data_IF_298215847523
#
_entry.id   IF_298215847523
#
_cell.length_a   1.000
_cell.length_b   1.000
_cell.length_c   1.000
_cell.angle_alpha   90.00
_cell.angle_beta   90.00
_cell.angle_gamma   90.00
#
_symmetry.space_group_name_H-M   'P 1'
#
loop_
_entity.id
_entity.type
_entity.pdbx_description
1 polymer ?
#
# COMPACT_ATOMS: atom_id res chain seq x y z
N UNK A 1 15.47 23.68 21.60
CA UNK A 1 14.95 22.57 21.15
C UNK A 1 15.25 21.46 20.51
N UNK A 2 16.94 21.28 20.23
CA UNK A 2 17.49 20.04 19.35
C UNK A 2 17.79 18.34 20.02
N UNK A 3 17.23 18.70 20.96
CA UNK A 3 17.75 17.42 22.07
C UNK A 3 16.41 15.96 21.84
N UNK A 4 15.61 16.43 21.16
CA UNK A 4 14.67 15.31 21.29
C UNK A 4 14.56 14.80 19.12
N UNK A 5 14.90 15.28 18.79
CA UNK A 5 15.12 14.67 17.05
C UNK A 5 16.13 13.84 17.13
N UNK A 6 17.25 13.73 17.74
CA UNK A 6 18.53 12.86 17.67
C UNK A 6 18.04 11.38 18.12
N UNK A 7 16.84 11.03 19.23
CA UNK A 7 16.43 9.97 19.69
C UNK A 7 15.91 9.20 18.80
N UNK A 8 15.17 9.86 17.69
CA UNK A 8 14.27 9.14 16.44
C UNK A 8 15.08 9.12 15.57
N UNK A 9 16.37 9.48 14.86
CA UNK A 9 17.24 9.10 14.24
C UNK A 9 17.94 7.20 14.36
N UNK A 10 18.29 7.22 15.37
CA UNK A 10 19.38 6.02 16.03
C UNK A 10 18.19 4.56 15.38
N UNK A 11 16.91 4.70 15.28
CA UNK A 11 16.06 3.17 15.01
C UNK A 11 16.01 3.08 13.48
N UNK A 12 16.34 4.08 12.54
CA UNK A 12 15.68 3.82 11.24
C UNK A 12 17.04 4.15 10.81
N UNK A 13 18.30 3.20 10.69
CA UNK A 13 19.84 3.26 10.10
C UNK A 13 19.72 1.94 9.20
N UNK A 14 18.38 1.52 9.21
CA UNK A 14 18.53 -0.54 8.91
C UNK A 14 17.56 -0.28 7.73
N UNK A 15 17.17 -0.13 6.47
CA UNK A 15 17.57 -0.61 5.48
C UNK A 15 17.74 0.76 4.24
N UNK A 16 19.36 0.68 3.73
CA UNK A 16 19.07 1.92 2.63
C UNK A 16 18.76 0.59 1.68
N UNK A 17 18.17 0.13 1.31
CA UNK A 17 18.11 -0.66 -0.78
C UNK A 17 18.00 0.14 -1.58
N UNK A 18 18.99 -0.09 -2.67
CA UNK A 18 19.29 0.90 -3.59
C UNK A 18 17.88 1.10 -4.40
N UNK A 19 17.33 2.40 -4.26
CA UNK A 19 16.18 2.77 -5.55
C UNK A 19 16.56 2.35 -6.73
N UNK A 20 15.93 1.20 -7.25
CA UNK A 20 16.15 1.46 -8.59
C UNK A 20 14.78 2.27 -9.14
N UNK A 21 15.79 3.15 -9.51
CA UNK A 21 14.90 4.38 -10.11
C UNK A 21 14.32 4.29 -11.65
N UNK A 22 13.64 4.02 -11.79
CA UNK A 22 13.17 3.41 -13.08
C UNK A 22 12.06 4.53 -13.28
N UNK A 23 11.99 5.81 -13.69
CA UNK A 23 11.21 6.74 -13.85
C UNK A 23 10.62 6.69 -15.05
N UNK A 24 9.28 5.49 -15.25
CA UNK A 24 8.25 5.64 -15.71
C UNK A 24 6.78 5.65 -15.62
N UNK A 25 6.36 7.30 -15.96
CA UNK A 25 5.42 8.16 -16.40
C UNK A 25 5.46 9.00 -14.68
N UNK A 26 6.19 9.37 -14.50
CA UNK A 26 6.26 10.30 -13.06
C UNK A 26 6.32 10.12 -11.95
N UNK A 27 6.32 8.91 -11.70
CA UNK A 27 5.96 7.69 -10.30
C UNK A 27 7.36 7.64 -10.17
N UNK A 28 7.82 7.97 -8.86
CA UNK A 28 9.30 7.31 -8.54
C UNK A 28 9.25 5.92 -8.24
N UNK A 29 10.11 4.89 -7.86
CA UNK A 29 9.89 3.69 -7.79
C UNK A 29 10.39 3.65 -6.63
N UNK A 30 10.50 2.70 -5.01
CA UNK A 30 10.93 2.20 -4.21
C UNK A 30 10.74 1.05 -4.09
N UNK A 31 12.05 0.24 -3.25
CA UNK A 31 11.77 -1.31 -3.09
C UNK A 31 11.16 -1.57 -1.76
N UNK A 32 11.25 -0.76 -0.93
CA UNK A 32 10.61 -0.85 0.74
C UNK A 32 9.87 0.20 1.05
N UNK A 33 9.19 0.27 1.77
CA UNK A 33 8.39 1.02 2.37
C UNK A 33 8.28 0.68 3.83
N UNK A 34 7.90 1.30 4.82
CA UNK A 34 7.44 1.60 6.51
C UNK A 34 6.91 2.74 6.47
N UNK A 35 5.41 1.82 6.98
CA UNK A 35 4.33 3.30 7.36
C UNK A 35 4.08 3.03 8.77
N UNK A 36 4.11 4.35 8.96
CA UNK A 36 2.97 4.06 10.76
C UNK A 36 1.82 4.61 10.53
N UNK A 37 1.36 5.70 9.86
CA UNK A 37 -0.17 6.05 9.59
C UNK A 37 0.37 6.47 8.26
N UNK A 38 -1.19 6.99 7.30
CA UNK A 38 -1.04 7.69 6.20
C UNK A 38 -0.02 9.08 6.48
N UNK A 39 0.45 8.90 5.02
CA UNK A 39 1.57 10.30 4.98
C UNK A 39 2.69 10.39 6.56
N UNK A 40 3.12 9.42 7.23
CA UNK A 40 4.54 9.21 8.04
C UNK A 40 4.68 7.75 7.56
N UNK A 41 5.33 7.78 6.65
CA UNK A 41 6.10 6.74 6.22
C UNK A 41 7.89 6.89 5.73
N UNK A 42 8.82 5.83 5.53
CA UNK A 42 10.14 6.39 4.91
C UNK A 42 10.08 6.64 3.52
N UNK A 43 8.89 7.10 2.71
CA UNK A 43 8.62 8.04 1.63
C UNK A 43 8.41 9.19 1.94
N UNK A 44 7.94 9.73 3.30
CA UNK A 44 7.41 11.05 3.42
C UNK A 44 6.46 11.44 2.63
N UNK A 45 5.86 12.56 2.35
CA UNK A 45 5.09 13.48 1.57
C UNK A 45 5.29 13.01 -0.05
N UNK A 46 5.98 12.50 -0.05
CA UNK A 46 6.67 11.51 -1.82
C UNK A 46 5.97 10.29 -1.75
N UNK A 47 4.99 9.61 -0.76
CA UNK A 47 4.71 8.49 -1.14
C UNK A 47 3.57 8.26 -2.23
N UNK A 48 2.70 9.44 -2.00
CA UNK A 48 1.48 9.60 -2.97
C UNK A 48 2.46 9.53 -4.39
N UNK A 49 3.28 9.77 -4.93
CA UNK A 49 4.18 10.07 -5.83
C UNK A 49 5.14 8.84 -6.30
N UNK A 50 4.36 7.81 -5.01
CA UNK A 50 6.02 6.78 -5.56
C UNK A 50 5.40 5.77 -5.18
N UNK A 51 5.67 4.70 -6.12
CA UNK A 51 5.26 2.89 -6.57
C UNK A 51 6.26 2.23 -5.10
N UNK A 52 5.61 1.45 -4.63
CA UNK A 52 6.43 0.73 -3.47
C UNK A 52 6.40 -1.41 -4.20
N UNK A 53 7.85 -2.24 -4.01
CA UNK A 53 7.36 -3.09 -4.17
C UNK A 53 7.00 -4.00 -2.98
N UNK A 54 7.82 -3.70 -1.60
CA UNK A 54 7.85 -3.99 -0.54
C UNK A 54 7.09 -2.89 0.13
N UNK A 55 5.68 -3.15 0.84
CA UNK A 55 5.66 -2.18 2.18
C UNK A 55 4.71 -2.64 3.28
N UNK A 56 5.54 -2.28 4.19
CA UNK A 56 4.73 -2.83 5.28
C UNK A 56 3.99 -1.39 6.20
N UNK A 57 2.73 -1.61 7.07
CA UNK A 57 2.43 -0.47 7.34
C UNK A 57 1.77 -0.84 8.71
N UNK A 58 2.19 -0.17 9.64
CA UNK A 58 1.93 -0.67 11.42
C UNK A 58 0.38 -0.25 11.54
N UNK A 59 0.07 1.08 11.44
CA UNK A 59 -1.58 1.11 11.47
C UNK A 59 -1.93 1.35 10.02
N UNK A 60 -1.34 2.36 9.15
CA UNK A 60 -2.13 2.29 7.65
C UNK A 60 -1.13 2.44 7.09
N UNK A 61 -0.75 2.90 5.76
CA UNK A 61 -0.21 3.29 4.65
C UNK A 61 -0.74 4.32 3.31
N UNK A 62 0.01 5.19 2.90
CA UNK A 62 -0.56 5.88 1.55
C UNK A 62 0.51 5.70 0.80
N UNK A 63 0.65 5.59 -0.44
CA UNK A 63 0.48 5.14 -1.57
C UNK A 63 0.40 5.72 -3.07
N UNK A 64 1.10 5.72 -3.91
CA UNK A 64 0.95 5.85 -5.37
C UNK A 64 0.83 4.64 -6.11
N UNK A 65 1.24 3.72 -5.20
CA UNK A 65 0.57 2.72 -5.78
C UNK A 65 1.50 1.28 -5.29
N UNK A 66 1.10 0.03 -6.11
CA UNK A 66 1.75 -1.35 -5.35
C UNK A 66 2.54 -2.29 -6.24
N UNK A 67 3.54 -2.55 -6.46
CA UNK A 67 4.38 -3.38 -7.40
C UNK A 67 4.72 -4.94 -6.89
N UNK A 68 4.04 -5.71 -5.91
CA UNK A 68 4.51 -6.62 -5.27
C UNK A 68 3.69 -6.64 -3.99
N UNK A 69 3.99 -6.73 -2.61
CA UNK A 69 3.73 -7.31 -1.68
C UNK A 69 3.39 -6.12 -0.38
N UNK A 70 2.19 -6.10 0.14
CA UNK A 70 1.64 -4.92 0.74
C UNK A 70 1.34 -5.49 2.12
N UNK A 71 1.61 -5.48 3.35
CA UNK A 71 1.13 -5.98 4.82
C UNK A 71 0.75 -4.56 5.51
N UNK A 72 -0.31 -4.47 5.64
CA UNK A 72 -0.86 -3.35 6.47
C UNK A 72 -1.37 -3.69 8.10
N UNK A 73 -1.69 -3.16 8.83
CA UNK A 73 -2.31 -3.49 10.46
C UNK A 73 -3.80 -3.06 9.89
N UNK A 74 -4.10 -2.04 10.12
CA UNK A 74 -5.70 -1.04 9.43
C UNK A 74 -5.43 -0.87 8.19
N UNK A 75 -5.06 -0.11 7.43
CA UNK A 75 -5.38 0.65 6.38
C UNK A 75 -4.29 0.10 4.95
N UNK A 76 -4.30 0.40 3.99
CA UNK A 76 -3.69 0.30 2.80
C UNK A 76 -4.32 0.95 1.97
N UNK A 77 -3.30 2.59 1.73
CA UNK A 77 -4.45 3.14 0.26
C UNK A 77 -3.62 3.58 -0.84
N UNK A 78 -4.04 2.95 -1.88
CA UNK A 78 -2.78 3.47 -3.15
C UNK A 78 -3.79 4.07 -3.94
N UNK A 79 -3.21 5.23 -4.05
CA UNK A 79 -4.01 6.29 -4.78
C UNK A 79 -4.23 5.77 -6.23
N UNK A 80 -3.00 4.95 -6.89
CA UNK A 80 -3.00 4.72 -8.33
C UNK A 80 -3.12 3.56 -8.35
N UNK A 81 -2.51 2.49 -9.30
CA UNK A 81 -2.88 0.84 -9.62
C UNK A 81 -2.24 0.12 -8.08
N UNK A 82 -2.74 -1.27 -8.37
CA UNK A 82 -2.03 -2.42 -7.31
C UNK A 82 -1.42 -3.33 -8.71
N UNK A 83 -0.42 -4.24 -8.10
CA UNK A 83 -0.17 -5.38 -8.99
C UNK A 83 0.41 -5.95 -7.89
N UNK A 84 -0.20 -7.55 -7.34
CA UNK A 84 0.54 -8.26 -6.63
C UNK A 84 -0.64 -8.66 -5.77
N UNK A 85 -0.07 -8.35 -4.31
CA UNK A 85 -0.73 -8.83 -3.05
C UNK A 85 -0.75 -7.90 -1.96
N UNK A 86 -2.26 -7.53 -1.40
CA UNK A 86 -2.22 -6.68 -1.00
C UNK A 86 -3.16 -7.84 0.69
N UNK A 87 -2.74 -6.94 2.07
CA UNK A 87 -3.24 -8.01 3.02
C UNK A 87 -3.27 -6.30 4.23
N UNK A 88 -4.53 -6.58 5.12
CA UNK A 88 -4.76 -6.08 6.36
C UNK A 88 -5.52 -6.25 7.07
N UNK A 89 -5.57 -5.99 7.79
CA UNK A 89 -6.59 -6.55 9.10
C UNK A 89 -8.10 -5.87 9.01
N UNK A 90 -7.83 -4.58 8.48
CA UNK A 90 -8.63 -3.36 8.78
C UNK A 90 -9.22 -3.49 6.40
N UNK A 91 -9.04 -2.63 5.88
CA UNK A 91 -9.52 -2.11 4.85
C UNK A 91 -8.02 -2.32 3.98
N UNK A 92 -8.29 -2.53 2.69
CA UNK A 92 -7.84 -2.06 1.38
C UNK A 92 -8.21 -1.38 0.78
N UNK A 93 -8.12 -0.29 -0.06
CA UNK A 93 -8.43 1.35 -1.00
C UNK A 93 -7.47 1.05 -2.21
N UNK A 94 -7.79 0.67 -3.21
CA UNK A 94 -7.19 1.01 -4.68
C UNK A 94 -7.74 2.01 -5.28
N UNK A 95 -7.16 3.22 -6.10
CA UNK A 95 -8.25 4.11 -6.33
C UNK A 95 -8.13 3.53 -7.98
N UNK A 96 -7.33 3.12 -8.69
CA UNK A 96 -7.42 2.72 -10.20
C UNK A 96 -7.88 1.09 -10.21
N UNK A 97 -6.87 0.49 -11.33
CA UNK A 97 -7.01 -1.04 -11.49
C UNK A 97 -6.32 -1.75 -10.39
N UNK A 98 -6.67 -2.85 -9.48
CA UNK A 98 -6.16 -3.92 -9.08
C UNK A 98 -6.06 -5.16 -10.13
N UNK A 99 -4.65 -5.71 -10.22
CA UNK A 99 -3.84 -7.46 -10.87
C UNK A 99 -3.59 -7.41 -9.74
N UNK A 100 -4.48 -7.89 -8.74
CA UNK A 100 -3.31 -8.48 -7.40
C UNK A 100 -4.96 -9.49 -6.58
N UNK A 101 -4.42 -9.93 -5.83
CA UNK A 101 -5.46 -10.72 -4.49
C UNK A 101 -4.91 -9.36 -3.71
N UNK A 102 -6.37 -8.95 -2.94
CA UNK A 102 -6.72 -8.23 -1.79
C UNK A 102 -7.46 -9.16 -1.15
N UNK A 103 -6.59 -8.87 0.45
CA UNK A 103 -6.89 -9.75 1.49
C UNK A 103 -7.57 -8.70 2.94
N UNK A 104 -8.59 -8.48 2.98
CA UNK A 104 -8.91 -7.49 4.62
C UNK A 104 -9.76 -8.40 5.38
N UNK A 105 -10.04 -7.54 6.43
CA UNK A 105 -10.32 -8.45 7.69
C UNK A 105 -12.07 -7.53 7.89
N UNK A 106 -11.85 -6.69 7.20
CA UNK A 106 -13.56 -6.12 6.80
C UNK A 106 -13.58 -5.19 5.57
N UNK A 107 -13.03 -4.80 4.59
CA UNK A 107 -13.04 -4.08 3.40
C UNK A 107 -12.57 -3.78 2.55
N UNK A 108 -12.80 -4.23 1.18
CA UNK A 108 -11.70 -4.05 -0.44
C UNK A 108 -12.74 -3.25 -1.16
N UNK A 109 -11.73 -2.23 -1.25
CA UNK A 109 -12.20 -1.34 -2.86
C UNK A 109 -11.38 -1.33 -3.94
N UNK A 110 -11.89 -1.73 -4.52
CA UNK A 110 -10.64 -1.42 -5.76
C UNK A 110 -12.30 -0.18 -6.64
N UNK A 111 -11.21 0.40 -7.87
CA UNK A 111 -12.26 0.66 -9.13
C UNK A 111 -12.24 -0.30 -10.01
N UNK A 112 -11.45 -1.11 -10.81
CA UNK A 112 -11.68 -2.45 -11.64
C UNK A 112 -10.50 -3.32 -10.96
N UNK A 113 -11.12 -4.62 -10.84
CA UNK A 113 -10.41 -6.01 -10.49
C UNK A 113 -10.07 -6.85 -11.78
N UNK A 114 -9.01 -7.15 -11.36
CA UNK A 114 -8.41 -8.22 -12.30
C UNK A 114 -7.72 -9.21 -11.25
N UNK A 115 -8.56 -10.14 -10.25
CA UNK A 115 -7.84 -10.97 -9.97
C UNK A 115 -9.07 -11.23 -8.52
N UNK A 116 -8.37 -11.81 -7.21
CA UNK A 116 -9.17 -11.74 -6.11
C UNK A 116 -9.63 -10.58 -5.10
N UNK A 117 -10.47 -10.47 -4.18
CA UNK A 117 -11.12 -10.14 -2.68
C UNK A 117 -11.46 -11.27 -1.95
N UNK A 118 -10.58 -10.72 -1.00
CA UNK A 118 -11.26 -10.95 0.24
C UNK A 118 -11.48 -10.61 1.74
N UNK A 119 -12.80 -10.46 2.25
CA UNK A 119 -13.28 -9.39 3.19
C UNK A 119 -14.72 -9.71 3.54
N UNK A 120 -15.02 -9.08 4.63
CA UNK A 120 -16.64 -8.77 4.79
C UNK A 120 -17.51 -8.23 3.64
N UNK A 121 -16.48 -6.89 3.07
CA UNK A 121 -17.93 -6.35 2.36
C UNK A 121 -16.12 -5.70 1.03
N UNK A 122 -16.82 -6.33 -0.66
CA UNK A 122 -16.15 -5.89 -1.29
C UNK A 122 -16.74 -5.18 -1.98
N UNK A 123 -15.90 -4.05 -2.59
CA UNK A 123 -16.12 -3.43 -3.87
C UNK A 123 -15.52 -3.22 -4.59
N UNK A 124 -16.28 -3.08 -5.84
CA UNK A 124 -15.50 -2.98 -7.20
C UNK A 124 -16.18 -2.70 -8.40
N UNK A 125 -15.66 -1.80 -9.29
CA UNK A 125 -16.46 -1.54 -10.68
C UNK A 125 -16.68 -2.48 -11.74
N UNK A 126 -15.73 -2.77 -12.17
CA UNK A 126 -15.98 -4.23 -12.80
C UNK A 126 -15.25 -5.03 -12.49
N UNK A 127 -14.91 -6.27 -12.56
CA UNK A 127 -14.57 -7.45 -11.75
C UNK A 127 -14.13 -8.55 -12.87
N UNK A 128 -12.72 -8.62 -13.15
CA UNK A 128 -12.48 -10.37 -13.52
C UNK A 128 -12.05 -10.92 -12.73
N UNK A 129 -12.47 -11.47 -12.03
CA UNK A 129 -11.68 -12.40 -10.89
C UNK A 129 -12.91 -13.13 -9.74
N UNK A 130 -12.75 -13.30 -9.03
CA UNK A 130 -13.55 -13.30 -7.55
C UNK A 130 -13.42 -12.47 -6.49
N UNK A 131 -14.54 -12.21 -6.48
CA UNK A 131 -15.05 -11.67 -4.21
C UNK A 131 -15.23 -12.77 -4.03
N UNK A 132 -15.00 -13.20 -2.55
CA UNK A 132 -15.61 -13.74 -1.63
C UNK A 132 -15.41 -13.08 -0.40
N UNK A 133 -17.10 -12.48 0.02
CA UNK A 133 -17.45 -11.97 1.33
C UNK A 133 -18.88 -12.17 1.27
N UNK A 134 -19.50 -10.93 2.71
CA UNK A 134 -21.27 -10.78 2.83
C UNK A 134 -21.39 -10.23 2.29
N UNK A 135 -20.79 -9.13 1.43
CA UNK A 135 -21.32 -8.25 0.13
C UNK A 135 -19.97 -8.06 -0.58
N UNK A 136 -20.35 -8.41 -2.08
CA UNK A 136 -19.58 -7.99 -2.82
C UNK A 136 -19.95 -7.15 -3.99
#
# INVERSE_FOLDING_TARGET
MMRKALLIALGIALVAFPSVSSADNGYRHRAVCLSLVPYVSTSGSEAENTIHNFSLNLLGGYSGGLKGFELGGLLNMEKGSVTGLQMTAGANFVGLESSAIQVAGIFNYTGWLYGGQLSLVNISGDVSGAQVGLVN
#
